data_IF_042790882148
#
_entry.id   IF_042790882148
#
_cell.length_a   1.000
_cell.length_b   1.000
_cell.length_c   1.000
_cell.angle_alpha   90.00
_cell.angle_beta   90.00
_cell.angle_gamma   90.00
#
_symmetry.space_group_name_H-M   'P 1'
#
loop_
_entity.id
_entity.type
_entity.pdbx_description
1 polymer ?
#
# COMPACT_ATOMS: atom_id res chain seq x y z
N UNK A 1 4.60 0.75 -11.26
CA UNK A 1 4.65 0.65 -10.01
C UNK A 1 5.99 1.09 -9.84
N UNK A 2 6.89 1.05 -8.67
CA UNK A 2 8.17 0.81 -8.64
C UNK A 2 8.33 -0.74 -8.22
N UNK A 3 9.29 -1.77 -8.72
CA UNK A 3 9.31 -2.88 -8.09
C UNK A 3 10.50 -3.26 -7.02
N UNK A 4 11.22 -2.32 -6.24
CA UNK A 4 12.18 -2.47 -5.31
C UNK A 4 12.21 -1.40 -4.36
N UNK A 5 11.19 -0.43 -4.35
CA UNK A 5 11.00 0.76 -3.50
C UNK A 5 9.38 0.65 -3.47
N UNK A 6 8.97 0.93 -2.06
CA UNK A 6 7.12 1.19 -1.57
C UNK A 6 6.61 2.03 -2.79
N UNK A 7 5.58 1.87 -3.13
CA UNK A 7 4.60 3.09 -4.20
C UNK A 7 4.07 4.22 -2.96
N UNK A 8 4.47 5.28 -3.91
CA UNK A 8 4.11 6.59 -3.42
C UNK A 8 2.21 6.05 -3.97
N UNK A 9 1.58 7.00 -3.36
CA UNK A 9 0.04 7.32 -3.99
C UNK A 9 -0.21 7.65 -5.83
N UNK A 10 1.13 8.44 -5.92
CA UNK A 10 1.22 9.02 -7.60
C UNK A 10 1.42 7.33 -8.28
N UNK A 11 2.34 6.66 -7.77
CA UNK A 11 2.81 5.40 -8.28
C UNK A 11 1.46 4.54 -8.75
N UNK A 12 0.72 4.38 -7.49
CA UNK A 12 -0.37 3.72 -7.02
C UNK A 12 -1.34 3.74 -8.19
N UNK A 13 -1.77 5.33 -8.37
CA UNK A 13 -3.04 5.79 -9.02
C UNK A 13 -2.73 5.79 -10.38
N UNK A 14 -1.15 6.07 -10.46
CA UNK A 14 -0.50 5.84 -12.38
C UNK A 14 -0.73 4.43 -12.49
N UNK A 15 -0.39 3.41 -11.89
CA UNK A 15 -0.41 2.01 -12.19
C UNK A 15 -2.27 1.71 -12.35
N UNK A 16 -3.07 2.22 -11.35
CA UNK A 16 -4.63 1.84 -11.68
C UNK A 16 -5.05 2.51 -12.79
N UNK A 17 -4.32 3.56 -13.20
CA UNK A 17 -5.42 4.12 -14.59
C UNK A 17 -4.35 3.14 -15.74
N UNK A 18 -3.12 2.96 -15.54
CA UNK A 18 -2.76 2.05 -17.20
C UNK A 18 -3.72 0.59 -16.89
N UNK A 19 -3.90 -0.03 -15.81
CA UNK A 19 -4.16 -1.23 -15.72
C UNK A 19 -6.33 -0.99 -15.70
N UNK A 20 -6.42 0.41 -16.12
CA UNK A 20 -8.21 0.52 -16.39
C UNK A 20 -7.79 0.37 -18.17
N UNK A 21 -6.85 1.17 -18.67
CA UNK A 21 -6.81 1.50 -19.88
C UNK A 21 -6.41 0.06 -20.25
N UNK A 22 -5.46 -0.56 -19.91
CA UNK A 22 -5.34 -1.72 -20.42
C UNK A 22 -6.61 -2.85 -20.63
N UNK A 23 -7.53 -3.07 -19.21
CA UNK A 23 -8.62 -3.78 -19.58
C UNK A 23 -9.82 -3.25 -20.46
N UNK A 24 -9.95 -2.11 -20.43
CA UNK A 24 -10.72 -1.04 -21.57
C UNK A 24 -10.63 -1.71 -22.97
N UNK A 25 -9.14 -1.89 -23.17
CA UNK A 25 -8.55 -2.71 -24.59
C UNK A 25 -8.85 -3.94 -24.71
N UNK A 26 -9.23 -4.53 -23.68
CA UNK A 26 -9.30 -5.99 -23.84
C UNK A 26 -10.65 -6.59 -23.96
N UNK A 27 -11.54 -5.42 -22.93
CA UNK A 27 -12.92 -5.16 -23.12
C UNK A 27 -13.53 -4.64 -24.43
N UNK A 28 -12.81 -4.25 -25.68
CA UNK A 28 -13.35 -4.01 -26.59
C UNK A 28 -13.99 -2.25 -26.60
N UNK A 29 -13.10 -1.21 -25.93
CA UNK A 29 -13.03 -0.53 -25.06
C UNK A 29 -14.33 -0.32 -24.30
N UNK A 30 -14.98 -0.99 -23.38
CA UNK A 30 -16.29 -1.77 -22.45
C UNK A 30 -15.34 -0.63 -21.47
N UNK A 31 -16.11 0.22 -20.40
CA UNK A 31 -15.17 0.69 -19.25
C UNK A 31 -15.03 -1.03 -17.90
N UNK A 32 -13.77 -1.21 -17.62
CA UNK A 32 -14.25 -2.28 -16.21
C UNK A 32 -14.58 -2.08 -15.72
N UNK A 33 -14.75 -2.78 -14.78
CA UNK A 33 -15.58 -2.69 -13.91
C UNK A 33 -14.51 -2.54 -12.13
N UNK A 34 -14.77 -1.11 -11.57
CA UNK A 34 -13.77 -0.84 -10.67
C UNK A 34 -13.19 -1.83 -9.63
N UNK A 35 -13.83 -2.68 -9.40
CA UNK A 35 -13.63 -4.10 -8.46
C UNK A 35 -12.45 -4.70 -9.52
N UNK A 36 -12.37 -5.36 -10.74
CA UNK A 36 -11.34 -5.72 -11.42
C UNK A 36 -10.28 -4.79 -11.36
N UNK A 37 -10.11 -3.87 -11.88
CA UNK A 37 -8.95 -3.03 -11.52
C UNK A 37 -8.28 -2.86 -10.50
N UNK A 38 -9.27 -2.72 -8.85
CA UNK A 38 -8.92 -2.34 -7.60
C UNK A 38 -8.33 -3.91 -7.03
N UNK A 39 -8.50 -4.78 -7.89
CA UNK A 39 -8.04 -6.57 -7.34
C UNK A 39 -6.50 -6.30 -7.52
N UNK A 40 -6.24 -6.24 -8.98
CA UNK A 40 -5.07 -6.03 -10.00
C UNK A 40 -4.00 -4.97 -8.86
N UNK A 41 -4.88 -3.76 -8.61
CA UNK A 41 -3.91 -3.13 -8.24
C UNK A 41 -3.31 -3.09 -6.58
N UNK A 42 -4.61 -3.67 -6.01
CA UNK A 42 -3.81 -4.21 -4.54
C UNK A 42 -2.96 -5.31 -4.51
N UNK A 43 -3.23 -6.37 -5.14
CA UNK A 43 -2.43 -7.30 -5.20
C UNK A 43 -0.91 -6.94 -5.81
N UNK A 44 -0.40 -6.30 -6.74
CA UNK A 44 0.78 -5.64 -6.99
C UNK A 44 0.99 -4.89 -5.97
N UNK A 45 0.49 -4.08 -5.00
CA UNK A 45 0.59 -3.07 -3.78
C UNK A 45 1.56 -4.09 -2.51
N UNK A 46 0.53 -5.30 -2.45
CA UNK A 46 1.09 -6.34 -1.78
C UNK A 46 1.99 -6.95 -1.98
N UNK A 47 2.27 -7.28 -2.91
CA UNK A 47 3.47 -8.00 -3.31
C UNK A 47 4.87 -7.30 -3.22
N UNK A 48 5.06 -5.82 -3.35
CA UNK A 48 6.31 -4.78 -2.99
C UNK A 48 6.31 -5.00 -1.25
N UNK A 49 5.30 -5.22 -0.88
CA UNK A 49 5.47 -4.87 1.33
C UNK A 49 5.79 -6.34 1.70
N UNK A 50 5.33 -7.64 0.58
CA UNK A 50 5.64 -9.07 0.75
C UNK A 50 7.56 -9.11 0.22
N UNK A 51 8.04 -8.52 -0.53
CA UNK A 51 8.88 -8.63 -1.08
C UNK A 51 10.19 -7.95 -0.34
N UNK A 52 9.70 -6.73 0.74
CA UNK A 52 9.91 -6.25 1.73
C UNK A 52 10.32 -6.82 2.94
N UNK A 53 9.95 -7.96 2.62
CA UNK A 53 9.51 -8.28 4.05
C UNK A 53 8.96 -7.94 5.66
N UNK A 54 8.37 -6.98 4.90
CA UNK A 54 7.72 -5.79 5.87
C UNK A 54 5.85 -6.37 6.27
N UNK A 55 5.66 -7.05 7.55
CA UNK A 55 3.93 -7.11 7.84
C UNK A 55 3.02 -5.56 7.38
N UNK A 56 2.28 -6.28 6.38
CA UNK A 56 1.64 -5.01 6.15
C UNK A 56 -0.65 -5.40 6.51
N UNK A 57 -1.20 -4.66 6.78
CA UNK A 57 -2.64 -5.23 6.61
C UNK A 57 -3.66 -6.16 5.68
N UNK A 58 -4.24 -6.47 6.42
CA UNK A 58 -4.83 -7.36 5.72
C UNK A 58 -5.40 -6.63 4.00
N UNK A 59 -5.27 -7.70 3.34
CA UNK A 59 -6.37 -7.43 2.02
C UNK A 59 -7.29 -6.51 1.91
N UNK A 60 -8.22 -6.68 2.93
CA UNK A 60 -9.60 -6.13 2.61
C UNK A 60 -9.31 -4.83 3.10
N UNK A 61 -8.08 -4.71 3.94
CA UNK A 61 -8.34 -3.26 4.91
C UNK A 61 -7.36 -2.75 3.27
N UNK A 62 -6.56 -2.93 2.56
CA UNK A 62 -6.00 -2.16 1.27
C UNK A 62 -7.01 -2.02 0.90
N UNK A 63 -7.75 -2.89 0.10
CA UNK A 63 -9.32 -2.57 -0.66
C UNK A 63 -10.37 -1.58 -0.29
N UNK A 64 -10.41 -1.28 1.17
CA UNK A 64 -11.30 -0.81 1.88
C UNK A 64 -10.29 0.73 1.88
N UNK A 65 -9.01 0.63 1.64
CA UNK A 65 -8.05 2.26 1.68
C UNK A 65 -8.27 2.63 0.37
N UNK A 66 -7.88 1.46 -0.74
CA UNK A 66 -8.18 2.07 -2.48
C UNK A 66 -9.50 2.60 -2.29
N UNK A 67 -10.80 1.58 -2.28
CA UNK A 67 -12.15 2.25 -2.29
C UNK A 67 -12.63 3.54 -1.77
N UNK A 68 -11.99 4.16 -0.37
CA UNK A 68 -12.37 5.11 0.43
C UNK A 68 -11.68 6.10 -0.46
N UNK A 69 -10.24 6.36 -1.09
CA UNK A 69 -9.58 7.31 -1.65
C UNK A 69 -10.18 7.17 -3.05
N UNK A 70 -10.71 6.30 -4.09
CA UNK A 70 -11.39 5.97 -5.29
C UNK A 70 -12.84 7.11 -5.02
N UNK A 71 -13.60 6.83 -3.68
CA UNK A 71 -14.72 7.81 -3.68
C UNK A 71 -14.64 9.04 -2.82
N UNK A 72 -13.69 9.75 -2.32
CA UNK A 72 -13.39 11.17 -2.13
C UNK A 72 -12.64 11.39 -3.42
N UNK A 73 -11.44 11.32 -3.84
CA UNK A 73 -11.38 11.24 -5.33
C UNK A 73 -12.59 11.84 -6.30
N UNK A 74 -13.64 10.97 -7.08
CA UNK A 74 -14.48 11.46 -7.27
C UNK A 74 -15.28 12.25 -6.89
N UNK A 75 -15.90 12.41 -5.51
CA UNK A 75 -16.26 13.61 -5.02
C UNK A 75 -15.99 15.00 -5.10
N UNK A 76 -14.64 15.07 -5.04
CA UNK A 76 -13.66 16.25 -5.35
C UNK A 76 -13.69 16.68 -6.90
N UNK A 77 -14.05 15.34 -7.91
CA UNK A 77 -13.55 15.71 -9.13
C UNK A 77 -15.08 16.43 -9.44
N UNK A 78 -16.44 15.61 -9.38
CA UNK A 78 -17.45 16.24 -9.27
C UNK A 78 -17.82 17.80 -9.94
N UNK A 79 -17.38 18.79 -8.55
CA UNK A 79 -17.87 20.23 -8.60
C UNK A 79 -16.65 21.15 -9.08
N UNK A 80 -15.62 20.08 -9.32
CA UNK A 80 -14.50 20.25 -9.62
C UNK A 80 -14.15 22.03 -10.61
N UNK A 81 -14.70 21.75 -11.13
CA UNK A 81 -14.50 23.35 -12.54
C UNK A 81 -15.57 24.47 -12.05
N UNK A 82 -16.57 24.54 -11.14
CA UNK A 82 -17.37 25.59 -10.39
C UNK A 82 -16.94 25.89 -8.96
N UNK A 83 -15.82 25.25 -8.32
CA UNK A 83 -15.44 25.55 -7.04
C UNK A 83 -13.62 25.43 -7.09
N UNK A 84 -12.66 25.16 -8.18
CA UNK A 84 -11.66 25.36 -7.80
C UNK A 84 -10.82 26.44 -7.05
N UNK A 85 -11.64 27.82 -7.30
CA UNK A 85 -10.78 29.13 -6.99
C UNK A 85 -11.44 29.41 -5.69
N UNK A 86 -12.29 28.48 -4.93
CA UNK A 86 -12.78 28.82 -3.51
C UNK A 86 -11.81 28.28 -2.76
N UNK A 87 -11.61 29.02 -1.73
CA UNK A 87 -10.82 28.90 -0.45
C UNK A 87 -11.09 27.72 -0.36
N UNK A 88 -12.09 27.47 0.63
CA UNK A 88 -12.46 26.24 1.34
C UNK A 88 -12.14 24.85 0.28
N UNK A 89 -12.81 25.12 -1.01
CA UNK A 89 -12.29 23.92 -1.77
C UNK A 89 -11.10 23.92 -1.93
N UNK A 90 -9.85 24.06 -2.01
CA UNK A 90 -8.39 24.25 -2.56
C UNK A 90 -7.91 23.53 -0.80
N UNK A 91 -8.62 23.73 0.22
CA UNK A 91 -8.09 23.35 1.36
C UNK A 91 -8.74 22.51 1.52
N UNK A 92 -9.81 21.56 1.02
CA UNK A 92 -10.17 20.38 0.94
C UNK A 92 -9.05 19.55 -0.30
N UNK A 93 -8.68 20.00 -0.81
CA UNK A 93 -8.07 19.50 -1.91
C UNK A 93 -6.54 19.37 -1.75
N UNK A 94 -5.90 20.15 -0.66
CA UNK A 94 -4.63 20.04 -0.16
C UNK A 94 -4.57 19.18 1.33
N UNK A 95 -5.82 18.97 1.90
CA UNK A 95 -6.05 17.55 2.91
C UNK A 95 -5.92 16.51 2.60
N UNK A 96 -6.73 16.32 0.99
CA UNK A 96 -6.94 15.03 0.34
C UNK A 96 -5.43 14.77 -0.04
N UNK A 97 -4.90 15.92 -0.75
CA UNK A 97 -3.25 14.88 -1.17
C UNK A 97 -2.27 14.79 -0.23
N UNK A 98 -2.91 15.51 1.37
CA UNK A 98 -1.64 15.17 2.38
C UNK A 98 -1.89 13.72 2.81
N UNK A 99 -3.68 13.77 2.73
CA UNK A 99 -4.15 11.97 3.56
C UNK A 99 -3.32 11.57 2.62
N UNK A 100 -3.58 11.34 1.29
CA UNK A 100 -3.07 10.68 0.06
C UNK A 100 -1.20 9.84 0.18
N UNK A 101 -0.59 10.65 0.60
CA UNK A 101 0.54 10.68 1.38
C UNK A 101 0.67 9.71 2.17
N UNK A 102 -0.21 9.33 3.12
CA UNK A 102 -0.39 7.73 3.83
C UNK A 102 -0.85 7.31 3.24
N UNK A 103 -1.56 6.96 2.60
CA UNK A 103 -2.46 6.13 2.00
C UNK A 103 -1.95 4.60 1.49
N UNK A 104 -1.14 4.56 1.35
CA UNK A 104 -0.09 3.18 0.90
C UNK A 104 0.93 3.23 1.41
N UNK A 105 0.90 3.41 3.18
CA UNK A 105 1.63 3.05 4.25
C UNK A 105 0.98 1.92 5.07
N UNK A 106 0.79 0.78 4.04
CA UNK A 106 0.23 -0.76 4.74
C UNK A 106 0.85 -1.16 5.23
N UNK A 107 1.85 -0.80 6.23
CA UNK A 107 2.23 -1.55 7.20
C UNK A 107 1.33 -2.09 8.18
N UNK A 108 0.99 -3.28 9.05
CA UNK A 108 1.01 -4.06 10.01
C UNK A 108 1.03 -2.78 11.79
N UNK A 109 2.56 -2.69 11.60
CA UNK A 109 2.75 -1.77 12.92
C UNK A 109 3.02 -0.47 12.77
N UNK A 110 2.17 0.50 13.48
CA UNK A 110 2.14 1.91 13.87
C UNK A 110 2.97 2.91 14.31
N UNK A 111 3.87 1.47 15.13
CA UNK A 111 4.62 2.55 16.17
C UNK A 111 5.14 3.85 15.50
N UNK A 112 5.74 4.80 16.54
CA UNK A 112 6.32 5.82 16.13
C UNK A 112 7.99 5.59 16.76
N UNK A 113 7.86 4.66 17.54
CA UNK A 113 9.68 4.41 18.18
C UNK A 113 9.72 2.74 17.88
N UNK A 114 9.95 2.57 16.36
CA UNK A 114 9.97 1.06 15.86
C UNK A 114 10.70 -0.06 17.04
N UNK A 115 12.11 0.83 17.92
CA UNK A 115 12.93 -0.18 18.83
C UNK A 115 12.11 -0.54 20.18
N UNK A 116 11.30 0.64 19.95
CA UNK A 116 10.24 -0.28 21.54
C UNK A 116 9.06 -0.59 20.91
N UNK A 117 8.72 -1.01 19.81
CA UNK A 117 7.53 -1.63 19.17
C UNK A 117 6.84 -2.44 20.45
N UNK A 118 6.04 -2.98 21.19
CA UNK A 118 5.42 -4.51 21.47
C UNK A 118 4.23 -5.16 20.67
N UNK A 119 4.36 -4.62 19.24
CA UNK A 119 3.50 -5.11 18.72
C UNK A 119 3.34 -6.86 18.91
N UNK A 120 2.47 -7.37 18.59
CA UNK A 120 2.20 -9.24 18.04
C UNK A 120 3.79 -9.21 16.97
N UNK A 121 3.96 -10.04 17.48
CA UNK A 121 5.17 -10.92 16.68
C UNK A 121 4.98 -10.69 15.17
N UNK A 122 3.95 -11.37 14.84
CA UNK A 122 3.47 -11.21 13.21
C UNK A 122 3.08 -9.82 13.02
N UNK A 123 3.12 -9.11 13.70
CA UNK A 123 2.69 -7.60 13.11
C UNK A 123 3.70 -6.43 13.06
N UNK A 124 5.16 -6.79 13.80
CA UNK A 124 6.19 -6.23 14.16
C UNK A 124 7.45 -6.11 12.90
N UNK A 125 7.94 -5.15 12.56
CA UNK A 125 8.77 -4.94 11.61
C UNK A 125 9.67 -5.75 12.18
N UNK A 126 10.69 -6.54 11.30
CA UNK A 126 11.86 -6.68 11.50
C UNK A 126 12.93 -6.25 11.84
N UNK A 127 14.28 -5.90 12.30
CA UNK A 127 15.10 -5.45 12.97
C UNK A 127 15.90 -4.92 11.78
N UNK A 128 15.99 -5.85 10.59
CA UNK A 128 16.99 -5.31 9.63
C UNK A 128 15.98 -4.29 8.97
N UNK A 129 14.70 -4.75 8.47
CA UNK A 129 13.67 -3.95 7.88
C UNK A 129 13.56 -2.34 8.13
N UNK A 130 13.72 -2.00 9.62
CA UNK A 130 13.25 -0.96 10.06
C UNK A 130 14.05 0.10 9.20
N UNK A 131 15.09 0.36 8.94
CA UNK A 131 16.57 1.63 8.32
C UNK A 131 15.61 1.92 6.75
N UNK A 132 15.40 0.48 6.01
CA UNK A 132 14.33 0.64 4.97
C UNK A 132 13.41 1.28 5.01
N UNK A 133 11.80 0.68 5.99
CA UNK A 133 10.99 1.59 5.93
C UNK A 133 11.13 2.82 6.46
N UNK A 134 11.76 3.20 7.50
CA UNK A 134 12.31 4.98 7.82
C UNK A 134 12.72 5.64 6.52
N UNK A 135 13.64 5.21 5.60
CA UNK A 135 14.09 5.70 4.56
C UNK A 135 13.28 6.34 3.18
N UNK A 136 12.16 5.37 3.47
CA UNK A 136 11.19 4.43 2.60
C UNK A 136 10.25 6.01 2.88
N UNK A 137 9.82 6.22 4.40
CA UNK A 137 9.36 6.75 4.97
C UNK A 137 9.16 8.87 5.01
N UNK A 138 10.61 8.67 4.75
CA UNK A 138 11.80 10.11 3.91
C UNK A 138 12.02 10.30 2.60
N UNK A 139 13.47 10.24 2.71
CA UNK A 139 14.08 10.40 1.28
C UNK A 139 14.22 9.57 0.10
N UNK A 140 13.63 8.19 0.88
CA UNK A 140 13.51 7.03 -0.13
C UNK A 140 14.78 6.65 -1.40
N UNK A 141 15.69 6.73 -0.48
CA UNK A 141 17.47 6.48 -1.26
C UNK A 141 17.82 4.97 -1.12
N UNK A 142 17.12 4.14 -0.48
CA UNK A 142 16.89 2.90 -0.45
C UNK A 142 15.94 1.77 -1.50
N UNK A 143 16.82 0.96 -2.16
CA UNK A 143 16.49 0.01 -2.82
C UNK A 143 16.26 -1.44 -2.68
N UNK A 144 15.69 -2.28 -2.61
CA UNK A 144 15.73 -3.68 -2.46
C UNK A 144 16.55 -4.22 -3.57
N UNK A 145 17.55 -4.98 -2.98
CA UNK A 145 18.73 -5.53 -4.06
C UNK A 145 18.72 -6.84 -4.08
N UNK A 146 18.83 -7.42 -5.11
CA UNK A 146 18.91 -9.00 -5.44
C UNK A 146 19.24 -9.83 -4.36
N UNK A 147 20.66 -9.66 -3.35
CA UNK A 147 21.36 -10.18 -2.45
C UNK A 147 20.02 -9.92 -1.02
N UNK A 148 19.56 -8.61 -1.02
CA UNK A 148 18.48 -8.66 -0.20
C UNK A 148 17.23 -9.35 0.00
N UNK A 149 16.74 -10.13 -1.65
CA UNK A 149 15.84 -11.19 -1.66
C UNK A 149 15.92 -12.24 -1.09
N UNK A 150 16.73 -12.95 -0.81
CA UNK A 150 17.65 -14.34 -0.37
C UNK A 150 17.61 -14.03 1.13
N UNK A 151 17.91 -13.19 1.80
CA UNK A 151 17.23 -12.95 2.91
C UNK A 151 15.80 -12.59 3.21
N UNK A 152 14.81 -12.05 2.32
CA UNK A 152 13.60 -11.84 2.77
C UNK A 152 12.94 -13.27 1.93
N UNK A 153 13.53 -13.62 1.19
CA UNK A 153 12.86 -15.29 1.49
C UNK A 153 12.88 -16.01 2.96
N UNK A 154 13.99 -15.93 3.31
CA UNK A 154 14.52 -16.65 4.80
C UNK A 154 13.54 -15.72 6.03
N UNK A 155 13.02 -14.98 6.05
CA UNK A 155 12.19 -13.81 6.98
C UNK A 155 10.87 -14.02 6.35
N UNK A 156 10.18 -14.28 5.46
CA UNK A 156 9.25 -14.61 5.23
C UNK A 156 8.56 -16.52 5.38
N UNK A 157 9.74 -17.32 5.10
CA UNK A 157 9.66 -17.96 5.41
C UNK A 157 9.39 -18.74 6.98
N UNK A 158 9.98 -17.55 7.39
CA UNK A 158 10.14 -17.55 9.21
C UNK A 158 8.88 -16.86 9.86
N UNK A 159 8.33 -16.81 8.72
CA UNK A 159 6.88 -15.75 9.06
C UNK A 159 5.63 -16.33 9.00
N UNK A 160 5.85 -17.11 7.71
CA UNK A 160 4.60 -18.03 7.58
C UNK A 160 4.38 -19.66 9.00
N UNK A 161 5.78 -19.86 9.02
CA UNK A 161 6.25 -21.09 9.63
C UNK A 161 5.54 -20.28 11.41
N UNK A 162 5.95 -19.43 11.95
CA UNK A 162 4.76 -18.75 13.06
C UNK A 162 3.58 -18.70 13.03
N UNK A 163 3.07 -18.00 11.69
CA UNK A 163 1.57 -17.74 11.47
C UNK A 163 0.72 -19.28 11.68
N UNK A 164 1.27 -20.18 11.00
CA UNK A 164 0.59 -21.75 10.81
C UNK A 164 0.79 -22.54 12.63
N UNK A 165 1.75 -21.64 13.19
CA UNK A 165 1.68 -22.52 14.54
C UNK A 165 1.06 -21.93 15.35
N UNK A 166 0.98 -20.60 15.26
CA UNK A 166 -0.17 -19.47 15.86
C UNK A 166 -1.45 -19.93 15.95
N UNK A 167 -2.00 -19.88 14.14
CA UNK A 167 -2.93 -20.95 14.46
C UNK A 167 -3.55 -22.01 14.80
N UNK A 168 -2.39 -22.97 14.86
CA UNK A 168 -2.95 -24.59 15.48
C UNK A 168 -2.88 -24.49 17.05
N UNK A 169 -2.13 -23.54 17.64
CA UNK A 169 -2.11 -23.09 19.09
C UNK A 169 -4.05 -22.77 19.56
N UNK A 170 -4.75 -21.77 18.75
CA UNK A 170 -5.81 -21.62 18.34
C UNK A 170 -7.02 -22.22 18.39
N UNK A 171 -6.92 -23.52 18.38
CA UNK A 171 -7.24 -24.59 17.82
C UNK A 171 -7.47 -25.64 18.88
N UNK A 172 -6.95 -25.52 19.61
CA UNK A 172 -6.97 -26.72 21.25
C UNK A 172 -7.49 -25.49 22.41
#
# INVERSE_FOLDING_TARGET
MPDNQRATYADVMKFYNLTKQRLKYELNNKDPPHHNVAEIVITKVEQIWDKASIPHVSHRRVQEMLNKYHKTFMNLLKPYESRKDSGPYQEKISQFKDESKKLFDICSCKCFFISQCQCEKSRKIPAIERDFLEDQRGPRGMIIAKVDEAESIKLQKRYIGRVDAEAEVSQI
#
